data_IF_818945874381
#
_entry.id   IF_818945874381
#
_cell.length_a   1.000
_cell.length_b   1.000
_cell.length_c   1.000
_cell.angle_alpha   90.00
_cell.angle_beta   90.00
_cell.angle_gamma   90.00
#
_symmetry.space_group_name_H-M   'P 1'
#
loop_
_entity.id
_entity.type
_entity.pdbx_description
1 polymer ?
#
# COMPACT_ATOMS: atom_id res chain seq x y z
N UNK A 1 -3.42 -48.96 17.19
CA UNK A 1 -4.04 -49.69 18.21
C UNK A 1 -2.99 -50.97 18.72
N UNK A 2 -2.60 -50.80 20.18
CA UNK A 2 -2.12 -52.03 21.00
C UNK A 2 -0.74 -52.09 20.10
N UNK A 3 -0.33 -51.25 19.86
CA UNK A 3 1.26 -51.16 19.58
C UNK A 3 2.05 -51.52 20.89
N UNK A 4 3.51 -52.33 20.88
CA UNK A 4 4.30 -52.14 22.34
C UNK A 4 5.36 -51.93 21.80
N UNK A 5 6.05 -50.86 22.83
CA UNK A 5 6.91 -49.78 22.83
C UNK A 5 7.90 -50.20 24.14
N UNK A 6 8.93 -50.50 23.91
CA UNK A 6 9.52 -50.63 25.40
C UNK A 6 10.04 -49.16 25.55
N UNK A 7 11.05 -48.78 26.76
CA UNK A 7 11.20 -47.68 27.77
C UNK A 7 11.79 -46.48 26.99
N UNK A 8 12.74 -47.21 26.41
CA UNK A 8 13.71 -46.43 25.75
C UNK A 8 13.04 -46.02 24.37
N UNK A 9 11.98 -46.68 23.52
CA UNK A 9 11.30 -46.66 22.36
C UNK A 9 10.87 -44.94 22.79
N UNK A 10 9.87 -45.13 24.14
CA UNK A 10 8.94 -44.12 24.59
C UNK A 10 9.30 -42.97 25.31
N UNK A 11 10.84 -43.08 25.75
CA UNK A 11 11.62 -42.19 26.28
C UNK A 11 12.39 -41.15 25.28
N UNK A 12 12.03 -41.66 24.12
CA UNK A 12 12.18 -40.49 23.29
C UNK A 12 11.43 -39.64 22.97
N UNK A 13 10.55 -39.83 23.20
CA UNK A 13 9.32 -38.50 23.30
C UNK A 13 8.55 -38.47 22.11
N UNK A 14 7.32 -37.58 22.57
CA UNK A 14 6.36 -37.32 21.42
C UNK A 14 6.34 -35.74 20.98
N UNK A 15 6.04 -35.23 19.87
CA UNK A 15 6.32 -33.79 19.76
C UNK A 15 5.43 -33.45 18.62
N UNK A 16 4.90 -32.84 18.51
CA UNK A 16 4.34 -32.14 17.53
C UNK A 16 5.41 -30.45 17.12
N UNK A 17 5.91 -30.13 15.77
CA UNK A 17 6.56 -28.95 15.52
C UNK A 17 5.79 -28.26 14.10
N UNK A 18 5.51 -27.66 14.70
CA UNK A 18 5.13 -26.19 13.44
C UNK A 18 5.87 -25.27 12.88
N UNK A 19 6.55 -25.80 11.53
CA UNK A 19 7.55 -25.27 11.07
C UNK A 19 6.87 -23.97 10.06
N UNK A 20 6.67 -23.02 11.13
CA UNK A 20 6.02 -21.80 10.80
C UNK A 20 6.66 -20.69 10.45
N UNK A 21 5.76 -20.03 9.04
CA UNK A 21 6.47 -19.04 8.48
C UNK A 21 6.68 -17.19 9.58
N UNK A 22 7.53 -17.41 10.47
CA UNK A 22 7.46 -16.16 11.49
C UNK A 22 7.98 -14.86 10.90
N UNK A 23 7.97 -14.82 9.85
CA UNK A 23 8.54 -13.77 8.56
C UNK A 23 7.34 -13.53 8.22
N UNK A 24 6.30 -13.89 8.15
CA UNK A 24 4.73 -13.59 7.51
C UNK A 24 3.76 -13.71 8.75
N UNK A 25 3.88 -14.31 9.50
CA UNK A 25 2.65 -14.70 10.90
C UNK A 25 3.12 -14.25 11.88
N UNK A 26 2.36 -14.14 13.03
CA UNK A 26 2.65 -14.16 14.30
C UNK A 26 1.36 -15.42 15.06
N UNK A 27 1.30 -16.32 16.24
CA UNK A 27 0.93 -17.02 16.86
C UNK A 27 0.03 -16.50 17.72
N UNK A 28 -1.60 -16.42 17.61
CA UNK A 28 -2.27 -16.36 18.48
C UNK A 28 -2.35 -17.25 19.81
N UNK A 29 -1.03 -17.30 20.64
CA UNK A 29 -1.31 -18.25 21.72
C UNK A 29 -2.06 -18.74 22.81
N UNK A 30 -3.05 -17.90 22.63
CA UNK A 30 -4.45 -18.11 23.57
C UNK A 30 -5.66 -18.63 22.77
N UNK A 31 -5.39 -18.46 21.78
CA UNK A 31 -6.28 -19.55 20.57
C UNK A 31 -5.52 -20.95 20.23
N UNK A 32 -4.84 -21.42 20.65
CA UNK A 32 -4.29 -22.83 20.45
C UNK A 32 -4.93 -23.59 20.78
N UNK A 33 -5.61 -24.89 20.60
CA UNK A 33 -6.03 -25.64 21.29
C UNK A 33 -5.60 -27.29 20.17
N UNK A 34 -5.44 -27.90 21.65
CA UNK A 34 -5.31 -29.46 21.10
C UNK A 34 -6.58 -30.74 21.37
N UNK A 35 -7.56 -31.16 20.62
CA UNK A 35 -8.45 -31.77 20.87
C UNK A 35 -7.60 -33.06 20.47
N UNK A 36 -8.47 -33.74 21.16
CA UNK A 36 -8.62 -35.92 20.62
C UNK A 36 -9.71 -35.73 19.74
N UNK A 37 -10.04 -37.06 19.40
CA UNK A 37 -11.18 -37.60 18.25
C UNK A 37 -12.46 -37.38 19.32
N UNK A 38 -12.34 -37.05 20.17
CA UNK A 38 -13.82 -36.67 20.62
C UNK A 38 -14.11 -35.58 20.98
N UNK A 39 -13.32 -34.40 20.85
CA UNK A 39 -13.58 -33.04 20.75
C UNK A 39 -13.03 -32.34 22.29
N UNK A 40 -12.36 -33.60 22.95
CA UNK A 40 -12.05 -33.50 24.11
C UNK A 40 -10.56 -32.51 24.55
N UNK A 41 -10.16 -31.53 25.42
CA UNK A 41 -8.69 -31.07 25.30
C UNK A 41 -8.07 -31.74 25.72
N UNK A 42 -6.95 -32.28 25.04
CA UNK A 42 -5.39 -33.14 25.47
C UNK A 42 -4.76 -32.48 26.46
N UNK A 43 -4.34 -33.74 27.63
CA UNK A 43 -3.80 -33.33 28.58
C UNK A 43 -2.56 -34.09 28.03
N UNK A 44 -1.43 -32.72 29.09
CA UNK A 44 0.09 -33.55 29.29
C UNK A 44 0.55 -32.53 28.13
N UNK A 45 0.18 -31.99 27.11
CA UNK A 45 1.52 -31.52 26.35
C UNK A 45 1.25 -29.69 26.72
N UNK A 46 2.97 -29.60 26.53
CA UNK A 46 3.47 -28.24 26.67
C UNK A 46 3.76 -27.80 25.50
N UNK A 47 3.28 -26.91 25.33
CA UNK A 47 3.26 -25.70 23.88
C UNK A 47 4.52 -24.66 24.25
N UNK A 48 5.85 -24.67 23.62
CA UNK A 48 6.68 -23.78 23.31
C UNK A 48 7.04 -23.04 21.79
N UNK A 49 7.41 -21.77 22.09
CA UNK A 49 8.02 -21.64 20.90
C UNK A 49 9.79 -21.15 21.41
N UNK A 50 10.97 -21.68 19.64
CA UNK A 50 11.85 -21.82 19.60
C UNK A 50 12.02 -20.69 18.33
N UNK A 51 13.43 -20.36 18.55
CA UNK A 51 14.30 -19.60 17.75
C UNK A 51 14.26 -19.86 16.20
N UNK A 52 15.15 -21.11 17.26
CA UNK A 52 15.50 -22.90 15.72
C UNK A 52 15.49 -23.52 16.29
N UNK A 53 15.58 -24.96 15.65
CA UNK A 53 15.97 -26.02 15.73
C UNK A 53 16.80 -26.56 16.71
N UNK A 54 18.40 -26.06 16.89
CA UNK A 54 19.06 -26.24 17.50
C UNK A 54 18.77 -25.70 19.34
N UNK A 55 18.33 -24.44 19.23
CA UNK A 55 17.19 -24.63 21.04
C UNK A 55 16.15 -25.52 21.20
N UNK A 56 15.53 -25.93 20.46
CA UNK A 56 14.40 -27.00 20.78
C UNK A 56 14.73 -27.82 21.69
N UNK A 57 13.69 -29.10 21.98
CA UNK A 57 14.28 -30.20 22.89
C UNK A 57 15.09 -31.02 22.12
N UNK A 58 16.39 -31.56 22.83
CA UNK A 58 17.23 -32.73 22.23
C UNK A 58 16.48 -33.92 21.72
N UNK A 59 15.73 -34.14 22.00
CA UNK A 59 14.49 -35.25 21.29
C UNK A 59 14.11 -35.03 20.12
N UNK A 60 13.42 -33.45 19.44
CA UNK A 60 12.91 -33.11 18.25
C UNK A 60 13.99 -32.91 17.69
N UNK A 61 15.93 -32.41 17.96
CA UNK A 61 16.43 -32.25 17.30
C UNK A 61 17.10 -33.54 16.57
N UNK A 62 16.88 -34.42 17.45
CA UNK A 62 17.81 -35.77 17.29
C UNK A 62 17.11 -36.42 15.71
N UNK A 63 15.88 -36.34 16.00
CA UNK A 63 14.40 -37.32 15.72
C UNK A 63 14.37 -36.41 14.14
N UNK A 64 14.23 -35.17 13.69
CA UNK A 64 13.88 -34.33 12.72
C UNK A 64 15.62 -34.69 12.10
N UNK A 65 16.85 -34.23 12.61
CA UNK A 65 17.99 -34.50 12.02
C UNK A 65 18.46 -36.12 11.53
N UNK A 66 17.80 -37.36 12.23
CA UNK A 66 17.69 -38.38 12.02
C UNK A 66 16.53 -38.94 10.45
N UNK A 67 15.67 -38.29 10.65
CA UNK A 67 14.64 -38.31 9.39
C UNK A 67 14.93 -37.04 8.06
N UNK A 68 15.88 -36.54 8.12
CA UNK A 68 16.52 -35.52 7.07
C UNK A 68 15.77 -34.32 6.95
N UNK A 69 15.24 -33.84 7.53
CA UNK A 69 13.90 -32.69 8.14
C UNK A 69 14.77 -31.35 8.78
N UNK A 70 14.71 -30.28 7.96
CA UNK A 70 15.56 -29.35 8.39
C UNK A 70 14.71 -28.24 8.40
N UNK A 71 13.27 -28.02 9.62
CA UNK A 71 13.06 -26.58 9.87
C UNK A 71 13.69 -25.32 9.56
N UNK A 72 12.90 -24.19 9.01
CA UNK A 72 13.37 -23.37 8.44
C UNK A 72 13.03 -21.57 9.64
N UNK A 73 13.90 -21.72 10.61
CA UNK A 73 13.70 -20.77 11.61
C UNK A 73 13.62 -20.89 12.92
N UNK A 74 12.34 -20.40 13.45
CA UNK A 74 11.85 -20.25 14.65
C UNK A 74 10.15 -21.40 14.51
N UNK A 75 10.34 -21.94 15.06
CA UNK A 75 9.16 -23.21 15.04
C UNK A 75 8.71 -23.35 16.65
N UNK A 76 6.90 -23.88 16.47
CA UNK A 76 6.61 -23.99 17.51
C UNK A 76 6.56 -25.97 17.90
N UNK A 77 6.77 -25.86 19.32
CA UNK A 77 6.95 -27.72 19.37
C UNK A 77 5.78 -27.41 20.95
N UNK A 78 5.25 -28.41 20.64
CA UNK A 78 4.03 -29.55 21.70
C UNK A 78 4.60 -30.72 21.99
N UNK A 79 5.27 -30.88 23.14
CA UNK A 79 5.98 -31.73 24.40
C UNK A 79 5.45 -32.69 24.90
N UNK A 80 5.08 -33.59 24.84
CA UNK A 80 4.50 -34.75 25.93
C UNK A 80 5.14 -34.66 27.12
N UNK A 81 4.55 -34.02 28.11
CA UNK A 81 5.35 -33.70 29.06
C UNK A 81 6.17 -34.68 30.01
N UNK A 82 5.36 -35.62 29.55
CA UNK A 82 5.51 -37.23 30.49
C UNK A 82 5.08 -37.95 29.17
N UNK A 83 6.23 -39.06 28.69
CA UNK A 83 6.08 -39.62 27.36
C UNK A 83 5.38 -41.00 27.91
N UNK A 84 5.87 -41.54 29.24
CA UNK A 84 4.99 -42.77 29.26
C UNK A 84 3.58 -42.57 29.67
N UNK A 85 2.63 -41.78 29.98
CA UNK A 85 1.48 -41.69 30.67
C UNK A 85 1.03 -41.17 28.70
N UNK A 86 2.10 -40.29 27.91
CA UNK A 86 1.14 -40.14 26.96
C UNK A 86 0.95 -41.55 25.86
N UNK A 87 2.17 -41.95 26.19
CA UNK A 87 1.99 -43.24 25.04
C UNK A 87 0.72 -43.89 25.32
N UNK A 88 0.46 -44.36 27.13
CA UNK A 88 -0.94 -44.98 27.25
C UNK A 88 -2.01 -44.60 26.85
N UNK A 89 -1.99 -43.18 27.31
CA UNK A 89 -3.04 -42.43 26.88
C UNK A 89 -3.69 -41.81 25.57
N UNK A 90 -2.52 -41.50 24.79
CA UNK A 90 -3.23 -41.35 23.14
C UNK A 90 -2.52 -41.99 22.34
N UNK A 91 -1.33 -42.60 21.91
CA UNK A 91 -0.82 -42.97 21.58
C UNK A 91 -1.03 -44.70 21.25
N UNK A 92 -0.75 -45.64 22.15
CA UNK A 92 -1.13 -46.72 22.35
C UNK A 92 -2.79 -47.17 22.17
N UNK A 93 -3.57 -46.40 22.50
CA UNK A 93 -5.08 -45.98 22.23
C UNK A 93 -5.43 -45.74 20.86
N UNK A 94 -4.40 -44.86 20.00
CA UNK A 94 -4.46 -45.02 18.94
C UNK A 94 -5.26 -43.51 18.36
N UNK A 95 -5.73 -42.78 19.25
CA UNK A 95 -6.34 -41.52 19.41
C UNK A 95 -5.50 -40.85 17.98
N UNK A 96 -6.53 -39.75 17.45
CA UNK A 96 -5.78 -38.68 16.75
C UNK A 96 -6.04 -37.09 17.22
N UNK A 97 -5.04 -36.74 17.14
CA UNK A 97 -5.19 -35.47 17.99
C UNK A 97 -5.28 -34.38 16.70
N UNK A 98 -5.85 -33.24 17.33
CA UNK A 98 -6.16 -32.20 16.36
C UNK A 98 -5.79 -30.88 16.84
N UNK A 99 -4.24 -30.27 16.45
CA UNK A 99 -4.17 -28.69 16.49
C UNK A 99 -5.02 -27.78 15.63
N UNK A 100 -5.60 -26.89 17.05
CA UNK A 100 -6.26 -25.71 16.21
C UNK A 100 -5.17 -24.10 15.99
N UNK A 101 -5.23 -23.81 15.46
CA UNK A 101 -3.39 -22.95 15.58
C UNK A 101 -3.74 -21.74 14.67
N UNK A 102 -3.97 -20.62 15.35
CA UNK A 102 -4.54 -19.29 14.86
C UNK A 102 -3.78 -18.67 14.84
N UNK A 103 -3.11 -17.95 13.44
CA UNK A 103 -1.94 -16.94 12.88
C UNK A 103 -2.50 -16.00 12.62
N UNK A 104 -1.69 -14.78 12.81
CA UNK A 104 -2.33 -13.38 12.09
C UNK A 104 -1.06 -13.01 11.60
N UNK A 105 -1.91 -12.85 9.88
CA UNK A 105 -0.62 -12.34 8.97
C UNK A 105 -0.04 -11.21 9.35
N UNK A 106 1.09 -10.69 9.16
CA UNK A 106 1.73 -9.70 9.59
C UNK A 106 1.14 -8.44 8.69
N UNK A 107 0.97 -7.27 9.29
CA UNK A 107 0.75 -6.06 8.45
C UNK A 107 1.45 -6.09 7.80
N UNK A 108 2.47 -5.58 7.97
CA UNK A 108 3.96 -5.04 7.07
C UNK A 108 3.56 -5.88 5.33
N UNK A 109 3.31 -7.15 5.23
CA UNK A 109 3.07 -7.83 4.33
C UNK A 109 2.36 -7.25 3.25
N UNK A 110 1.34 -7.05 3.50
CA UNK A 110 0.30 -5.66 3.32
C UNK A 110 0.79 -4.69 2.62
N UNK A 111 1.58 -4.14 2.64
CA UNK A 111 2.94 -3.36 1.83
C UNK A 111 3.92 -3.92 1.12
N UNK A 112 4.44 -5.33 1.24
CA UNK A 112 5.66 -5.76 0.31
C UNK A 112 4.43 -6.87 -0.42
N UNK A 113 3.66 -7.53 0.15
CA UNK A 113 2.91 -8.77 -0.65
C UNK A 113 4.17 -9.86 -0.32
N UNK A 114 3.94 -10.87 -0.53
CA UNK A 114 4.46 -12.19 -0.75
C UNK A 114 3.90 -13.28 -0.42
N UNK A 115 4.58 -14.69 -0.99
CA UNK A 115 4.43 -15.69 -0.56
C UNK A 115 4.95 -16.54 0.68
N UNK A 116 4.21 -17.61 1.20
CA UNK A 116 4.42 -17.54 2.87
C UNK A 116 3.78 -19.59 3.08
N UNK A 117 4.75 -20.04 3.48
CA UNK A 117 4.69 -21.64 3.55
C UNK A 117 4.53 -22.31 4.93
N UNK A 118 3.83 -23.02 5.01
CA UNK A 118 3.80 -23.62 6.63
C UNK A 118 3.83 -25.09 6.37
N UNK A 119 4.80 -25.97 7.20
CA UNK A 119 4.71 -27.29 7.60
C UNK A 119 5.10 -27.76 8.71
N UNK A 120 4.30 -28.90 8.92
CA UNK A 120 4.65 -28.97 10.65
C UNK A 120 5.20 -30.74 10.77
N UNK A 121 5.45 -31.28 11.28
CA UNK A 121 5.63 -32.38 12.07
C UNK A 121 5.73 -33.07 13.10
N UNK A 122 5.39 -34.91 12.70
CA UNK A 122 5.00 -35.38 13.66
C UNK A 122 6.07 -35.82 14.17
N UNK A 123 6.60 -35.90 15.54
CA UNK A 123 7.84 -36.96 16.10
C UNK A 123 7.33 -38.13 17.03
N UNK A 124 7.54 -39.12 16.99
CA UNK A 124 7.28 -40.32 17.58
C UNK A 124 8.40 -41.24 17.50
N UNK A 125 8.82 -41.35 18.82
CA UNK A 125 9.97 -42.63 18.98
C UNK A 125 10.95 -42.37 18.51
N UNK A 126 11.58 -41.28 18.32
CA UNK A 126 12.78 -40.44 17.89
C UNK A 126 12.82 -40.45 16.41
N UNK A 127 11.81 -40.96 15.69
CA UNK A 127 11.50 -40.38 13.77
C UNK A 127 10.16 -39.16 13.91
N UNK A 128 11.04 -38.61 12.65
CA UNK A 128 9.84 -37.46 12.38
C UNK A 128 9.21 -37.82 11.10
N UNK A 129 8.08 -37.39 10.87
CA UNK A 129 7.48 -36.88 9.84
C UNK A 129 6.71 -36.43 9.58
N UNK A 130 6.76 -35.51 8.15
CA UNK A 130 6.29 -34.52 7.69
C UNK A 130 4.89 -34.52 7.30
N UNK A 131 4.33 -33.29 7.33
CA UNK A 131 3.13 -33.15 6.64
C UNK A 131 2.72 -32.39 5.24
N UNK A 132 1.52 -32.30 4.46
CA UNK A 132 1.88 -31.72 3.78
C UNK A 132 2.26 -30.04 3.85
N UNK A 133 2.98 -29.12 3.00
CA UNK A 133 3.03 -27.84 3.16
C UNK A 133 1.99 -26.94 1.99
N UNK A 134 1.42 -26.67 2.89
CA UNK A 134 0.44 -25.46 3.21
C UNK A 134 0.93 -23.77 2.41
N UNK A 135 0.34 -23.78 1.92
CA UNK A 135 0.97 -21.87 0.84
C UNK A 135 -0.20 -21.04 0.98
N UNK A 136 0.16 -19.84 0.95
CA UNK A 136 -0.26 -18.31 1.46
C UNK A 136 0.23 -17.41 0.16
N UNK A 137 -0.65 -16.67 -0.73
CA UNK A 137 0.08 -15.33 -0.80
C UNK A 137 -0.79 -14.35 -0.56
N UNK A 138 0.22 -13.14 0.21
CA UNK A 138 -0.43 -11.71 0.33
C UNK A 138 -0.22 -11.09 -0.72
N UNK A 139 -1.37 -10.29 -1.47
CA UNK A 139 -1.00 -9.30 -2.31
C UNK A 139 -0.36 -8.37 -2.08
N UNK A 140 0.22 -7.69 -3.19
CA UNK A 140 1.00 -6.13 -3.33
C UNK A 140 -0.38 -5.51 -4.53
N UNK A 141 -0.63 -4.11 -3.96
CA UNK A 141 -1.32 -3.47 -4.29
C UNK A 141 -0.52 -2.03 -4.86
N UNK A 142 -0.37 -1.56 -5.62
CA UNK A 142 -0.03 -0.77 -6.53
C UNK A 142 -0.76 -0.13 -7.14
N UNK A 143 -1.47 1.00 -6.68
CA UNK A 143 -2.06 2.39 -7.17
C UNK A 143 -1.10 3.29 -8.16
N UNK A 144 -1.47 3.77 -8.99
CA UNK A 144 -0.65 4.67 -9.92
C UNK A 144 -1.36 5.95 -10.45
N UNK A 145 -0.55 6.93 -10.31
CA UNK A 145 -0.97 8.34 -10.75
C UNK A 145 -0.06 8.55 -11.64
N UNK A 146 -1.18 9.54 -12.65
CA UNK A 146 -0.25 10.07 -13.89
C UNK A 146 -0.81 11.50 -14.24
N UNK A 147 -0.30 12.60 -14.40
CA UNK A 147 -0.34 13.69 -15.10
C UNK A 147 -0.05 14.07 -16.97
N UNK A 148 -1.56 13.96 -17.20
CA UNK A 148 -1.45 14.23 -18.48
C UNK A 148 -2.34 15.74 -18.79
N UNK A 149 -1.73 16.45 -20.03
CA UNK A 149 -2.37 17.39 -20.91
C UNK A 149 -3.90 16.94 -21.28
N UNK A 150 -4.30 17.87 -21.73
CA UNK A 150 -5.59 17.20 -22.94
C UNK A 150 -5.69 16.60 -24.12
N UNK A 151 -4.08 16.32 -24.76
CA UNK A 151 -3.57 15.80 -25.63
C UNK A 151 -3.67 14.72 -24.74
N UNK A 152 -3.36 14.15 -24.08
CA UNK A 152 -2.76 12.86 -23.03
C UNK A 152 -1.24 12.40 -23.35
N UNK A 153 -0.87 13.77 -23.24
CA UNK A 153 0.80 13.92 -23.05
C UNK A 153 0.95 14.04 -21.54
N UNK A 154 2.28 13.12 -21.25
CA UNK A 154 2.92 12.80 -20.28
C UNK A 154 3.39 14.12 -19.81
N UNK A 155 2.65 14.96 -18.88
CA UNK A 155 3.46 16.37 -18.01
C UNK A 155 3.85 16.31 -16.75
N UNK A 156 4.18 15.16 -16.10
CA UNK A 156 4.92 15.19 -15.06
C UNK A 156 6.43 15.62 -14.77
N UNK A 157 6.23 16.21 -13.96
CA UNK A 157 8.24 17.12 -13.86
C UNK A 157 8.04 17.89 -14.89
N UNK A 158 7.19 18.43 -15.86
CA UNK A 158 7.68 19.46 -16.50
C UNK A 158 6.80 20.45 -16.22
N UNK A 159 6.93 21.93 -16.51
CA UNK A 159 6.29 23.47 -16.65
C UNK A 159 4.90 23.41 -17.23
N UNK A 160 3.76 23.95 -17.00
CA UNK A 160 3.07 24.27 -17.36
C UNK A 160 2.28 25.28 -16.73
N UNK A 161 1.42 26.34 -17.33
CA UNK A 161 0.62 27.70 -17.43
C UNK A 161 0.42 27.66 -16.81
N UNK A 162 -0.21 28.52 -15.32
CA UNK A 162 -1.30 28.79 -15.00
C UNK A 162 -2.56 29.20 -15.90
N UNK A 163 -3.62 28.46 -15.42
CA UNK A 163 -4.75 27.88 -15.83
C UNK A 163 -5.04 27.25 -16.76
N UNK A 164 -4.12 26.47 -17.14
CA UNK A 164 -4.06 25.41 -17.92
C UNK A 164 -4.60 24.01 -16.59
N UNK A 165 -5.38 22.90 -17.76
CA UNK A 165 -5.63 22.28 -17.26
C UNK A 165 -5.08 21.08 -17.28
N UNK A 166 -4.73 20.01 -15.71
CA UNK A 166 -3.90 19.27 -15.78
C UNK A 166 -5.07 18.06 -15.66
N UNK A 167 -4.36 16.90 -16.57
CA UNK A 167 -5.87 15.44 -16.72
C UNK A 167 -4.81 14.56 -15.48
N UNK A 168 -5.20 14.63 -14.33
CA UNK A 168 -4.74 13.22 -13.56
C UNK A 168 -5.46 12.35 -13.77
N UNK A 169 -4.71 10.74 -14.07
CA UNK A 169 -5.49 9.48 -14.07
C UNK A 169 -4.93 8.74 -12.32
N UNK A 170 -5.79 8.55 -11.88
CA UNK A 170 -5.43 7.51 -10.75
C UNK A 170 -6.37 6.18 -11.21
N UNK A 171 -4.87 5.26 -11.13
CA UNK A 171 -5.70 3.52 -11.41
C UNK A 171 -5.61 3.14 -9.83
N UNK A 172 -6.70 2.37 -9.63
CA UNK A 172 -7.25 1.51 -8.36
C UNK A 172 -6.46 0.24 -9.06
N UNK A 173 -6.03 -0.50 -8.96
CA UNK A 173 -5.71 -1.37 -9.24
C UNK A 173 -6.38 -3.01 -8.16
N UNK A 174 -7.31 -3.80 -8.27
CA UNK A 174 -7.49 -4.62 -7.38
C UNK A 174 -7.27 -6.05 -8.23
N UNK A 175 -6.35 -6.15 -9.40
CA UNK A 175 -5.83 -7.15 -9.91
C UNK A 175 -5.92 -8.52 -8.77
N UNK A 176 -4.83 -8.42 -8.03
CA UNK A 176 -3.73 -8.94 -7.36
C UNK A 176 -5.16 -9.71 -5.97
N UNK A 177 -7.00 -8.89 -6.16
CA UNK A 177 -7.33 -9.77 -5.03
C UNK A 177 -8.63 -10.47 -6.35
N UNK A 178 -8.35 -10.64 -7.38
CA UNK A 178 -9.02 -11.67 -7.84
C UNK A 178 -9.61 -12.96 -6.87
N UNK A 179 -10.55 -13.21 -7.04
CA UNK A 179 -11.22 -14.60 -6.25
C UNK A 179 -10.64 -14.50 -4.80
N UNK A 180 -10.46 -13.41 -4.18
CA UNK A 180 -9.83 -12.88 -2.89
C UNK A 180 -11.15 -13.49 -1.77
N UNK A 181 -10.84 -14.27 -0.72
CA UNK A 181 -11.99 -14.43 0.19
C UNK A 181 -11.70 -13.73 1.91
N UNK A 182 -12.81 -12.74 2.09
CA UNK A 182 -12.77 -11.76 2.99
C UNK A 182 -13.98 -12.10 3.56
N UNK A 183 -13.88 -11.60 5.12
CA UNK A 183 -14.97 -11.45 5.79
C UNK A 183 -15.73 -10.58 6.21
N UNK A 184 -16.81 -10.39 6.44
CA UNK A 184 -17.61 -9.03 6.41
C UNK A 184 -17.07 -7.67 7.35
N UNK A 185 -16.29 -7.71 8.36
CA UNK A 185 -15.63 -7.30 9.37
C UNK A 185 -14.47 -6.45 8.21
N UNK A 186 -13.60 -6.88 7.46
CA UNK A 186 -13.28 -6.62 6.45
C UNK A 186 -13.53 -5.70 5.72
N UNK A 187 -14.34 -6.58 5.09
CA UNK A 187 -15.16 -5.64 3.55
C UNK A 187 -15.90 -4.31 4.20
N UNK A 188 -16.08 -4.35 5.78
CA UNK A 188 -16.58 -3.14 6.12
C UNK A 188 -16.29 -2.24 6.62
N UNK A 189 -14.48 -2.58 6.57
CA UNK A 189 -13.48 -1.22 6.93
C UNK A 189 -13.65 -0.35 5.46
N UNK A 190 -14.49 -0.88 4.76
CA UNK A 190 -14.62 -0.10 3.50
C UNK A 190 -13.60 -0.23 2.34
N UNK A 191 -13.74 0.63 1.16
CA UNK A 191 -12.87 0.83 -0.29
C UNK A 191 -12.76 2.43 -0.55
N UNK A 192 -11.97 2.84 -0.88
CA UNK A 192 -11.80 4.21 -0.84
C UNK A 192 -10.93 4.46 -1.74
N UNK A 193 -10.79 6.08 -2.76
CA UNK A 193 -9.26 6.33 -3.22
C UNK A 193 -9.57 7.78 -2.60
N UNK A 194 -8.07 8.36 -2.48
CA UNK A 194 -8.18 9.42 -2.01
C UNK A 194 -6.99 10.00 -2.73
N UNK A 195 -7.50 11.21 -3.44
CA UNK A 195 -6.71 12.68 -3.73
C UNK A 195 -6.09 12.96 -3.05
N UNK A 196 -4.99 13.46 -2.67
CA UNK A 196 -4.20 14.26 -2.00
C UNK A 196 -3.45 15.68 -2.90
N UNK A 197 -4.65 16.48 -3.02
CA UNK A 197 -4.52 17.33 -4.28
C UNK A 197 -4.01 18.88 -3.72
N UNK A 198 -2.93 19.39 -4.35
CA UNK A 198 -2.24 20.53 -3.94
C UNK A 198 -3.30 22.08 -4.18
N UNK A 199 -4.17 21.97 -3.21
CA UNK A 199 -5.46 23.24 -3.42
C UNK A 199 -5.09 24.46 -3.27
N UNK A 200 -3.56 24.80 -3.01
CA UNK A 200 -3.42 26.19 -3.13
C UNK A 200 -2.54 26.51 -4.74
N UNK A 201 -2.62 25.27 -5.10
CA UNK A 201 -2.38 25.37 -6.73
C UNK A 201 -3.19 25.25 -7.81
N UNK A 202 -4.33 24.33 -7.20
CA UNK A 202 -5.34 24.00 -8.37
C UNK A 202 -6.62 23.63 -7.92
N UNK A 203 -7.92 23.64 -8.53
CA UNK A 203 -9.16 23.42 -8.38
C UNK A 203 -9.42 22.30 -9.50
N UNK A 204 -10.36 21.45 -8.64
CA UNK A 204 -11.03 20.34 -9.42
C UNK A 204 -11.93 20.66 -10.00
N UNK A 205 -11.94 20.58 -11.64
CA UNK A 205 -13.02 20.43 -12.39
C UNK A 205 -13.93 19.51 -11.89
N UNK A 206 -14.72 19.35 -11.20
CA UNK A 206 -15.76 18.18 -10.49
C UNK A 206 -16.74 18.06 -11.69
N UNK A 207 -17.06 18.53 -12.27
CA UNK A 207 -17.89 17.78 -13.38
C UNK A 207 -17.32 17.33 -14.62
N UNK A 208 -16.14 17.23 -14.55
CA UNK A 208 -15.52 16.15 -15.65
C UNK A 208 -14.30 15.18 -14.68
N UNK A 209 -14.77 15.06 -13.61
CA UNK A 209 -14.43 13.69 -13.08
C UNK A 209 -14.95 12.51 -13.16
N UNK A 210 -14.42 11.72 -13.50
CA UNK A 210 -15.02 10.26 -14.50
C UNK A 210 -14.55 8.97 -13.67
N UNK A 211 -14.70 7.70 -13.39
CA UNK A 211 -14.42 7.02 -13.06
C UNK A 211 -14.39 5.55 -13.69
N UNK A 212 -14.18 4.88 -14.35
CA UNK A 212 -14.32 4.18 -15.13
C UNK A 212 -13.72 2.27 -15.01
N UNK A 213 -14.53 1.45 -15.50
CA UNK A 213 -13.39 -0.03 -15.20
C UNK A 213 -12.61 -0.70 -16.53
N UNK A 214 -12.22 -1.51 -16.16
CA UNK A 214 -11.34 -1.90 -17.66
C UNK A 214 -11.45 -2.22 -19.01
N UNK A 215 -13.42 -2.08 -18.92
CA UNK A 215 -14.14 -2.02 -20.03
C UNK A 215 -14.48 -0.42 -20.82
N UNK A 216 -14.45 0.35 -19.59
CA UNK A 216 -14.14 1.75 -20.37
C UNK A 216 -15.70 2.34 -19.83
N UNK A 217 -16.32 1.37 -19.15
CA UNK A 217 -17.86 1.72 -18.22
C UNK A 217 -17.99 2.31 -16.60
N UNK A 218 -18.83 3.39 -17.09
CA UNK A 218 -18.70 3.98 -15.87
C UNK A 218 -18.65 3.48 -14.40
N UNK A 219 -17.77 3.35 -13.29
CA UNK A 219 -18.28 2.82 -12.24
C UNK A 219 -19.32 3.37 -11.40
N UNK A 220 -20.19 2.17 -11.23
CA UNK A 220 -21.62 2.62 -9.95
C UNK A 220 -20.96 2.94 -8.32
N UNK A 221 -22.02 2.87 -7.58
CA UNK A 221 -21.75 2.96 -6.33
C UNK A 221 -20.29 3.61 -5.57
N UNK A 222 -19.76 4.27 -6.28
CA UNK A 222 -18.94 5.53 -5.91
C UNK A 222 -19.47 6.99 -5.02
N UNK A 223 -18.86 7.83 -4.08
CA UNK A 223 -19.92 8.86 -3.64
C UNK A 223 -17.84 9.68 -3.94
N UNK A 224 -18.34 10.63 -4.55
CA UNK A 224 -17.53 11.95 -4.08
C UNK A 224 -17.45 13.26 -3.50
N UNK A 225 -16.37 13.47 -2.44
CA UNK A 225 -16.50 14.63 -2.04
C UNK A 225 -14.78 14.94 -1.76
N UNK A 226 -15.11 16.32 -1.61
CA UNK A 226 -14.14 16.77 -0.93
C UNK A 226 -14.32 17.51 0.85
N UNK A 227 -13.07 17.28 1.20
CA UNK A 227 -13.21 17.57 2.59
C UNK A 227 -11.63 18.37 2.84
N UNK A 228 -11.98 19.64 3.49
CA UNK A 228 -11.00 20.36 4.17
C UNK A 228 -9.59 20.00 4.30
N UNK A 229 -9.90 18.94 5.06
CA UNK A 229 -8.28 18.05 5.64
C UNK A 229 -9.10 16.41 6.57
N UNK A 230 -8.11 15.59 6.78
CA UNK A 230 -7.98 14.01 6.92
C UNK A 230 -9.03 14.29 8.30
N UNK A 231 -8.76 14.89 8.65
CA UNK A 231 -10.06 14.59 10.32
C UNK A 231 -11.33 14.88 10.07
N UNK A 232 -11.26 15.48 9.19
CA UNK A 232 -13.02 15.58 8.75
C UNK A 232 -13.50 14.76 7.39
N UNK A 233 -12.60 14.04 7.42
CA UNK A 233 -13.17 12.86 5.92
C UNK A 233 -13.59 11.51 6.96
N UNK A 234 -14.61 10.54 6.00
CA UNK A 234 -14.80 9.44 7.36
C UNK A 234 -14.11 8.60 7.51
N UNK A 235 -14.49 7.96 8.89
CA UNK A 235 -13.79 7.58 10.27
C UNK A 235 -12.99 6.26 9.07
N UNK A 236 -13.35 5.78 8.31
CA UNK A 236 -13.02 4.47 7.56
C UNK A 236 -11.17 4.70 6.82
N UNK A 237 -11.36 6.41 5.99
CA UNK A 237 -10.27 6.71 5.03
C UNK A 237 -9.06 7.29 6.71
N UNK A 238 -9.84 8.13 7.79
CA UNK A 238 -8.65 8.20 8.62
C UNK A 238 -7.88 6.93 9.24
N UNK A 239 -9.01 6.11 9.38
CA UNK A 239 -7.82 4.98 10.42
C UNK A 239 -7.09 4.12 8.78
N UNK A 240 -7.88 3.86 7.90
CA UNK A 240 -6.60 3.07 6.68
C UNK A 240 -5.71 3.78 6.68
N UNK A 241 -5.29 5.48 6.73
CA UNK A 241 -4.18 6.00 6.23
C UNK A 241 -3.41 6.29 7.39
N UNK A 242 -4.17 6.54 8.79
CA UNK A 242 -3.21 6.37 10.19
C UNK A 242 -2.58 5.26 10.35
N UNK A 243 -2.92 3.71 9.25
CA UNK A 243 -2.67 2.29 10.14
C UNK A 243 -1.61 2.14 9.07
N UNK A 244 -1.66 3.04 8.05
CA UNK A 244 -0.51 2.55 7.16
C UNK A 244 0.95 3.59 6.80
N UNK A 245 0.51 4.58 8.05
CA UNK A 245 1.69 5.57 8.18
C UNK A 245 1.38 6.78 7.24
N UNK A 246 0.46 6.94 6.43
CA UNK A 246 0.40 8.07 5.90
C UNK A 246 -0.69 9.48 6.33
N UNK A 247 0.23 10.78 5.49
CA UNK A 247 -0.70 11.99 6.31
C UNK A 247 -0.66 12.72 4.89
N UNK A 248 -2.30 12.69 4.41
CA UNK A 248 -2.37 14.12 3.34
C UNK A 248 -2.25 15.11 4.07
N UNK A 249 -1.74 16.30 3.06
CA UNK A 249 -1.26 17.58 2.94
C UNK A 249 -2.70 18.46 3.19
N UNK A 250 -3.22 19.01 4.25
CA UNK A 250 -4.42 19.89 3.55
C UNK A 250 -5.68 19.64 3.36
N UNK A 251 -6.36 19.84 2.05
CA UNK A 251 -7.45 19.37 1.25
C UNK A 251 -7.36 18.17 1.14
N UNK A 252 -8.50 17.00 0.62
CA UNK A 252 -8.43 15.69 -0.12
C UNK A 252 -9.44 15.76 -0.86
N UNK A 253 -9.64 14.75 -1.62
CA UNK A 253 -10.55 14.44 -2.57
C UNK A 253 -11.05 13.13 -2.11
N UNK A 254 -12.23 12.72 -1.46
CA UNK A 254 -12.32 10.92 -1.54
C UNK A 254 -13.41 10.38 -2.42
N UNK A 255 -13.51 9.74 -3.20
CA UNK A 255 -14.19 9.04 -3.73
C UNK A 255 -14.35 7.44 -2.56
N UNK A 256 -15.65 7.80 -2.22
CA UNK A 256 -16.13 6.14 -1.26
C UNK A 256 -17.08 5.48 -1.75
N UNK A 257 -16.61 3.98 -1.50
CA UNK A 257 -17.80 2.73 -2.28
C UNK A 257 -19.00 2.94 -1.20
N UNK A 258 -19.75 3.40 -1.73
CA UNK A 258 -21.59 3.52 -1.25
C UNK A 258 -22.08 2.02 -0.19
N UNK A 259 -21.69 1.12 -0.40
CA UNK A 259 -21.89 -0.08 -0.55
C UNK A 259 -20.96 -0.78 -1.13
N UNK A 260 -20.23 -1.08 0.75
CA UNK A 260 -18.63 -2.01 0.51
C UNK A 260 -18.98 -3.57 0.05
N UNK A 261 -20.10 -4.13 0.66
CA UNK A 261 -20.13 -5.59 0.05
C UNK A 261 -20.87 -5.63 -1.39
N UNK A 262 -21.48 -4.82 -1.84
CA UNK A 262 -22.06 -4.90 -3.14
C UNK A 262 -20.29 -4.25 -4.01
N UNK A 263 -19.59 -3.60 -3.99
CA UNK A 263 -18.54 -2.90 -4.07
C UNK A 263 -17.27 -3.67 -4.13
N UNK A 264 -17.29 -4.38 -3.13
CA UNK A 264 -16.14 -6.29 -3.45
C UNK A 264 -16.34 -6.72 -4.51
N UNK A 265 -17.91 -7.45 -4.01
CA UNK A 265 -18.21 -8.45 -5.23
C UNK A 265 -17.79 -7.81 -6.90
N UNK A 266 -18.26 -6.60 -6.91
CA UNK A 266 -18.34 -6.32 -8.15
C UNK A 266 -17.35 -5.57 -9.00
N UNK A 267 -15.92 -5.20 -8.09
CA UNK A 267 -14.74 -4.47 -8.54
C UNK A 267 -13.75 -5.17 -7.92
N UNK A 268 -14.08 -5.60 -6.28
CA UNK A 268 -12.41 -5.86 -5.86
C UNK A 268 -12.05 -7.41 -6.64
N UNK A 269 -13.30 -8.38 -5.61
CA UNK A 269 -13.12 -10.12 -5.69
C UNK A 269 -12.83 -10.11 -7.71
N UNK A 270 -13.64 -9.21 -8.20
CA UNK A 270 -13.68 -9.64 -9.52
C UNK A 270 -12.37 -8.90 -10.34
N UNK A 271 -11.73 -8.39 -9.59
CA UNK A 271 -10.01 -7.82 -9.87
C UNK A 271 -10.13 -7.22 -11.14
N UNK A 272 -11.07 -5.74 -11.10
CA UNK A 272 -11.34 -5.09 -12.10
C UNK A 272 -10.17 -3.68 -11.53
N UNK A 273 -9.65 -3.19 -12.64
CA UNK A 273 -8.71 -2.11 -12.36
C UNK A 273 -9.56 -0.62 -12.59
N UNK A 274 -10.22 0.13 -12.02
CA UNK A 274 -10.44 1.46 -12.30
C UNK A 274 -9.40 2.12 -12.38
N UNK A 275 -9.99 3.62 -13.46
CA UNK A 275 -9.44 4.48 -13.71
C UNK A 275 -10.07 5.65 -13.27
N UNK A 276 -9.58 6.87 -12.20
CA UNK A 276 -10.57 8.16 -12.35
C UNK A 276 -9.43 8.56 -13.13
N UNK A 277 -10.36 9.73 -14.01
CA UNK A 277 -9.66 10.85 -14.77
C UNK A 277 -10.10 12.04 -13.76
N UNK A 278 -9.28 12.69 -13.96
CA UNK A 278 -9.42 13.76 -12.46
C UNK A 278 -8.90 15.57 -13.04
N UNK A 279 -9.52 15.96 -13.89
CA UNK A 279 -8.72 17.36 -14.67
C UNK A 279 -9.06 18.19 -13.37
N UNK A 280 -7.74 19.23 -13.30
CA UNK A 280 -7.72 19.97 -12.31
C UNK A 280 -7.30 21.25 -12.78
N UNK A 281 -7.63 22.56 -12.84
CA UNK A 281 -7.41 24.02 -13.11
C UNK A 281 -6.28 24.08 -12.66
N UNK A 282 -4.71 24.65 -13.08
CA UNK A 282 -4.09 25.38 -12.39
C UNK A 282 -4.54 26.67 -11.97
N UNK A 283 -4.50 27.59 -10.56
CA UNK A 283 -4.68 29.05 -10.61
C UNK A 283 -4.03 29.85 -11.16
N UNK A 284 -4.64 31.09 -11.75
CA UNK A 284 -4.48 31.89 -12.12
C UNK A 284 -3.22 32.68 -11.74
N UNK A 285 -3.07 32.59 -10.36
CA UNK A 285 -2.56 33.13 -9.44
C UNK A 285 -0.97 33.06 -9.23
N UNK A 286 -1.31 31.39 -9.78
CA UNK A 286 0.28 31.06 -10.08
C UNK A 286 1.66 31.43 -10.94
N UNK A 287 0.61 32.08 -12.00
CA UNK A 287 1.17 33.43 -12.94
C UNK A 287 2.26 34.10 -12.39
N UNK A 288 1.56 34.94 -11.73
CA UNK A 288 2.66 36.03 -10.92
C UNK A 288 3.80 35.20 -9.93
N UNK A 289 3.24 34.33 -9.20
CA UNK A 289 4.09 34.30 -7.93
C UNK A 289 5.23 32.61 -8.24
N UNK A 290 4.68 31.89 -9.75
CA UNK A 290 5.30 30.93 -9.94
C UNK A 290 5.01 29.61 -8.67
N UNK A 291 5.67 28.71 -8.57
CA UNK A 291 6.06 28.05 -7.61
C UNK A 291 5.94 26.39 -8.13
N UNK A 292 6.16 25.57 -7.34
CA UNK A 292 5.99 24.02 -7.64
C UNK A 292 4.77 23.55 -6.79
N UNK A 293 4.09 22.25 -7.13
CA UNK A 293 3.24 21.68 -6.58
C UNK A 293 3.56 20.37 -6.78
N UNK A 294 2.63 19.36 -5.97
CA UNK A 294 2.85 18.14 -5.90
C UNK A 294 1.42 17.38 -5.71
N UNK A 295 1.29 16.10 -6.62
CA UNK A 295 0.39 15.32 -6.37
C UNK A 295 0.29 13.91 -6.01
N UNK A 296 -0.18 13.48 -5.23
CA UNK A 296 -0.31 12.12 -4.43
C UNK A 296 -1.60 11.67 -4.01
N UNK A 297 -2.09 10.51 -4.96
CA UNK A 297 -3.43 9.84 -4.80
C UNK A 297 -3.17 8.16 -3.77
N UNK A 298 -4.06 7.37 -2.99
CA UNK A 298 -4.14 6.55 -2.15
C UNK A 298 -5.39 5.54 -2.25
N UNK A 299 -5.18 4.56 -2.43
CA UNK A 299 -6.02 2.99 -2.61
C UNK A 299 -6.10 2.64 -0.75
N UNK A 300 -7.24 2.76 -0.63
CA UNK A 300 -7.33 2.12 0.58
C UNK A 300 -8.42 0.87 0.65
N UNK A 301 -8.03 -0.27 0.76
CA UNK A 301 -8.60 -1.29 1.13
C UNK A 301 -8.65 -2.27 2.31
N UNK A 302 -9.65 -2.90 2.41
CA UNK A 302 -9.97 -3.92 4.22
C UNK A 302 -9.48 -2.86 5.26
N UNK A 303 -9.17 -2.03 5.23
CA UNK A 303 -8.70 -0.84 6.41
C UNK A 303 -7.36 -0.47 6.30
N UNK A 304 -6.61 -0.82 5.00
CA UNK A 304 -5.16 -0.61 4.87
C UNK A 304 -4.80 0.30 3.62
N UNK A 305 -4.04 1.70 3.72
CA UNK A 305 -3.43 2.46 2.44
C UNK A 305 -2.20 2.05 1.79
N UNK A 306 -2.35 2.57 0.40
CA UNK A 306 -1.46 1.70 -0.80
C UNK A 306 -0.96 3.14 -1.42
N UNK A 307 -0.04 4.30 -1.60
CA UNK A 307 0.12 5.20 -1.91
C UNK A 307 1.02 4.81 -3.46
N UNK A 308 0.52 5.72 -4.39
CA UNK A 308 0.74 6.28 -5.63
C UNK A 308 2.08 6.95 -5.82
N UNK A 309 2.81 6.26 -6.93
CA UNK A 309 3.95 7.28 -6.91
C UNK A 309 3.16 9.09 -7.11
N UNK A 310 4.62 10.03 -6.67
CA UNK A 310 4.06 11.71 -6.29
C UNK A 310 4.38 12.13 -8.12
N UNK A 311 3.39 12.61 -8.38
CA UNK A 311 3.52 13.97 -9.65
C UNK A 311 3.86 15.08 -9.23
N UNK A 312 4.39 15.81 -10.21
CA UNK A 312 5.27 16.78 -9.90
C UNK A 312 4.73 18.22 -10.84
N UNK A 313 4.41 19.23 -11.02
CA UNK A 313 5.03 20.66 -11.93
C UNK A 313 5.25 21.26 -11.52
N UNK A 314 5.96 22.28 -12.19
CA UNK A 314 6.32 23.81 -11.43
C UNK A 314 5.64 24.82 -12.36
N UNK A 315 5.18 25.82 -11.94
CA UNK A 315 4.52 27.29 -12.94
C UNK A 315 5.62 28.09 -13.29
N UNK A 316 5.78 28.51 -13.95
CA UNK A 316 7.19 29.66 -14.47
C UNK A 316 6.65 30.84 -14.34
N UNK A 317 7.60 31.78 -13.73
CA UNK A 317 7.50 33.37 -13.71
C UNK A 317 8.46 33.96 -14.26
N UNK A 318 7.42 34.65 -15.42
CA UNK A 318 8.54 35.56 -16.24
C UNK A 318 8.72 36.92 -15.29
N UNK A 319 9.88 37.13 -15.18
CA UNK A 319 10.63 38.69 -14.69
C UNK A 319 11.52 39.53 -15.54
N UNK A 320 10.39 40.16 -16.26
CA UNK A 320 10.88 41.14 -17.61
C UNK A 320 11.83 42.44 -16.50
N UNK A 321 13.15 42.75 -17.19
CA UNK A 321 13.54 43.96 -16.63
C UNK A 321 13.80 45.19 -17.55
N UNK A 322 14.20 46.55 -16.59
CA UNK A 322 14.20 47.43 -17.49
C UNK A 322 15.47 48.28 -16.94
N UNK A 323 16.41 49.03 -18.05
CA UNK A 323 17.13 49.89 -17.60
C UNK A 323 17.37 50.96 -18.19
N UNK A 324 18.04 52.25 -17.51
CA UNK A 324 18.34 53.34 -17.97
C UNK A 324 19.60 53.84 -18.14
N UNK A 325 20.46 53.54 -19.76
CA UNK A 325 21.70 53.59 -19.58
C UNK A 325 21.92 55.29 -20.52
N UNK A 326 23.08 55.83 -20.26
CA UNK A 326 23.70 56.54 -21.18
C UNK A 326 24.39 56.00 -22.11
N UNK A 327 24.79 56.67 -23.27
CA UNK A 327 25.39 56.33 -24.19
C UNK A 327 26.77 55.60 -24.71
N UNK A 328 27.35 55.67 -23.69
CA UNK A 328 28.55 55.22 -22.44
C UNK A 328 28.32 53.88 -22.02
N UNK A 329 26.81 53.12 -21.83
CA UNK A 329 26.49 52.42 -21.24
C UNK A 329 26.16 52.34 -19.80
N UNK A 330 26.69 53.14 -19.18
CA UNK A 330 26.61 53.59 -17.63
C UNK A 330 24.95 53.61 -17.32
N UNK A 331 24.79 52.88 -16.26
CA UNK A 331 23.66 52.84 -15.67
C UNK A 331 22.69 54.59 -14.79
N UNK A 332 22.21 55.12 -15.43
CA UNK A 332 21.37 56.50 -15.06
C UNK A 332 20.21 56.47 -14.18
N UNK A 333 19.84 55.43 -13.82
CA UNK A 333 18.09 54.88 -13.15
C UNK A 333 18.78 55.99 -11.45
N UNK A 334 17.71 56.91 -11.48
CA UNK A 334 17.77 57.40 -10.18
C UNK A 334 18.80 58.88 -10.66
N UNK A 335 19.02 58.94 -11.24
CA UNK A 335 20.24 60.02 -11.47
C UNK A 335 19.50 61.35 -12.08
N UNK A 336 20.02 62.46 -11.93
CA UNK A 336 19.93 63.79 -13.09
C UNK A 336 20.33 63.56 -14.35
N UNK A 337 19.92 64.17 -15.40
CA UNK A 337 19.86 63.93 -16.50
C UNK A 337 19.80 65.24 -17.18
N UNK A 338 20.32 65.98 -17.84
CA UNK A 338 19.84 66.84 -18.87
C UNK A 338 19.15 67.20 -20.05
N UNK A 339 18.28 68.13 -19.87
CA UNK A 339 17.34 68.27 -21.00
C UNK A 339 18.24 68.16 -22.07
N UNK A 340 17.69 67.44 -23.60
CA UNK A 340 18.34 67.34 -24.51
C UNK A 340 19.00 66.43 -24.37
N UNK A 341 19.68 64.99 -23.47
CA UNK A 341 20.36 64.21 -23.46
C UNK A 341 19.70 62.81 -24.09
N UNK A 342 20.42 61.90 -24.40
CA UNK A 342 19.51 60.70 -24.79
C UNK A 342 19.43 59.27 -23.70
N UNK A 343 18.36 59.18 -23.20
CA UNK A 343 18.36 58.01 -22.61
C UNK A 343 18.44 56.54 -23.68
N UNK A 344 18.98 55.45 -22.91
CA UNK A 344 18.99 54.24 -23.76
C UNK A 344 18.09 53.25 -22.94
N UNK A 345 16.98 53.06 -23.05
CA UNK A 345 16.02 52.01 -22.31
C UNK A 345 16.39 50.88 -22.86
N UNK A 346 16.96 49.72 -21.74
CA UNK A 346 17.18 48.34 -22.27
C UNK A 346 15.65 47.69 -21.61
N UNK A 347 15.25 47.10 -22.34
CA UNK A 347 13.89 46.15 -21.70
C UNK A 347 14.61 44.93 -21.91
N UNK A 348 14.30 44.00 -21.56
CA UNK A 348 14.57 42.32 -21.57
C UNK A 348 13.46 41.87 -21.18
N UNK A 349 12.61 40.99 -22.22
CA UNK A 349 11.74 40.02 -22.18
C UNK A 349 12.61 38.23 -21.94
N UNK A 350 12.24 37.92 -20.80
CA UNK A 350 13.21 36.74 -20.27
C UNK A 350 11.83 35.42 -20.52
N UNK A 351 12.11 34.38 -21.62
CA UNK A 351 11.64 32.96 -21.73
C UNK A 351 12.44 31.91 -21.20
N UNK A 352 13.25 32.15 -20.44
CA UNK A 352 14.33 31.00 -20.03
C UNK A 352 13.17 29.86 -19.79
N UNK A 353 12.58 30.64 -18.62
CA UNK A 353 11.32 29.54 -17.93
C UNK A 353 10.55 29.17 -18.35
N UNK A 354 10.29 29.45 -19.88
CA UNK A 354 9.33 28.42 -20.92
C UNK A 354 10.30 27.80 -21.43
N UNK A 355 11.46 27.12 -21.51
CA UNK A 355 11.73 26.10 -21.62
C UNK A 355 11.21 25.01 -22.12
N UNK A 356 11.07 24.39 -23.03
CA UNK A 356 10.47 22.99 -23.01
C UNK A 356 9.00 23.29 -22.35
N UNK A 357 7.95 24.19 -22.16
CA UNK A 357 6.62 24.12 -21.74
C UNK A 357 5.48 23.64 -23.16
N UNK A 358 4.71 23.32 -22.73
CA UNK A 358 3.42 22.32 -23.28
C UNK A 358 2.23 23.77 -23.42
N UNK A 359 2.13 23.82 -24.42
CA UNK A 359 1.04 24.98 -24.13
C UNK A 359 0.11 24.36 -25.12
N UNK A 360 -1.43 24.87 -25.43
CA UNK A 360 -2.10 24.93 -26.64
C UNK A 360 -2.33 25.92 -27.77
N UNK A 361 -2.82 25.79 -28.73
CA UNK A 361 -2.86 26.74 -29.92
C UNK A 361 -3.74 28.09 -29.59
N UNK A 362 -4.83 28.15 -28.65
CA UNK A 362 -5.57 29.01 -28.27
C UNK A 362 -4.60 30.05 -26.67
N UNK A 363 -3.67 29.13 -26.31
CA UNK A 363 -3.06 29.72 -25.10
C UNK A 363 -1.67 31.06 -25.65
N UNK A 364 -1.27 29.66 -27.27
CA UNK A 364 -0.93 30.47 -27.76
C UNK A 364 -1.19 31.36 -28.78
N UNK A 365 -2.40 31.70 -29.18
CA UNK A 365 -3.15 32.67 -30.20
C UNK A 365 -3.06 33.77 -29.32
N UNK A 366 -3.20 34.11 -27.35
CA UNK A 366 -3.52 35.02 -27.34
C UNK A 366 -2.15 36.13 -26.99
N UNK A 367 -1.02 35.76 -27.57
CA UNK A 367 0.17 36.38 -28.65
C UNK A 367 0.96 36.70 -27.25
N UNK A 368 2.31 37.23 -28.12
CA UNK A 368 3.40 37.72 -26.91
C UNK A 368 3.62 39.10 -27.12
N UNK A 369 3.64 40.21 -25.76
CA UNK A 369 3.38 41.76 -26.25
C UNK A 369 4.86 41.87 -25.53
N UNK A 370 5.51 43.06 -25.59
CA UNK A 370 6.71 44.08 -24.80
C UNK A 370 5.53 45.32 -25.08
N UNK A 371 5.52 45.68 -23.46
CA UNK A 371 4.84 47.08 -23.24
C UNK A 371 4.97 48.24 -23.35
#
# INVERSE_FOLDING_TARGET
RGIEADKDRIGKGFYIVDDYPEEAVTINQDGVQVTDSKGQVVKGLKMALYDSLDKAPSGVQKALKSSNFTPKGAIQVFEAENPEEFYKTYVQAGEILTITNPMTVKKELGQTGGKYENTAYQVDFGNGYQTDTVVNNVPTVKPTKKNLNKAGVNIDGKQVLAGSVNYYKVTADYSQYRGIEADKDRIGKGFYIVDDYPEEAVTINQDGVQVTDSKGQVVKGLKMALYDSLDKAPSGVQKALKSSNFTPKGAIQVFEAENPEEFYKTYVQAGEILTITNPMTVKKELGQTGGKYENTAYQLDFGSGYQTDKVENNVPTAKPTKKNLNKAGVNIDGKQVLAGSVNYYKVTADYSQYRGIEADKDRIGKGFYIV
#
